data_IF_120077572297
#
_entry.id   IF_120077572297
#
_cell.length_a   1.000
_cell.length_b   1.000
_cell.length_c   1.000
_cell.angle_alpha   90.00
_cell.angle_beta   90.00
_cell.angle_gamma   90.00
#
_symmetry.space_group_name_H-M   'P 1'
#
loop_
_entity.id
_entity.type
_entity.pdbx_description
1 polymer ?
#
# COMPACT_ATOMS: atom_id res chain seq x y z
N UNK A 1 28.90 -43.45 40.03
CA UNK A 1 29.78 -44.14 41.22
C UNK A 1 29.96 -45.34 40.11
N UNK A 2 31.39 -45.46 39.70
CA UNK A 2 32.35 -45.80 38.78
C UNK A 2 33.27 -46.98 39.77
N UNK A 3 32.75 -48.47 39.83
CA UNK A 3 33.79 -48.97 40.65
C UNK A 3 34.73 -49.45 39.98
N UNK A 4 36.27 -49.40 40.81
CA UNK A 4 37.38 -49.53 39.88
C UNK A 4 37.65 -51.05 40.66
N UNK A 5 37.91 -52.16 40.32
CA UNK A 5 38.52 -53.06 40.58
C UNK A 5 39.71 -53.30 40.19
N UNK A 6 40.85 -53.40 40.88
CA UNK A 6 42.10 -53.95 41.24
C UNK A 6 42.19 -55.21 41.32
N UNK A 7 43.29 -56.09 40.39
CA UNK A 7 43.47 -57.19 40.76
C UNK A 7 45.32 -57.47 40.78
N UNK A 8 46.21 -56.98 41.47
CA UNK A 8 47.39 -57.27 41.74
C UNK A 8 47.44 -59.41 42.55
N UNK A 9 48.62 -59.67 41.77
CA UNK A 9 49.07 -61.05 41.84
C UNK A 9 49.91 -61.54 41.39
N UNK A 10 51.61 -61.40 42.01
CA UNK A 10 52.43 -61.79 41.72
C UNK A 10 53.12 -63.27 41.67
N UNK A 11 53.61 -63.73 40.90
CA UNK A 11 54.32 -64.82 41.19
C UNK A 11 55.16 -64.89 39.38
N UNK A 12 56.36 -64.47 39.79
CA UNK A 12 58.26 -65.12 39.49
C UNK A 12 58.30 -65.72 38.79
N UNK A 13 59.53 -65.68 37.92
CA UNK A 13 61.09 -66.04 37.99
C UNK A 13 60.37 -67.38 36.37
N UNK A 14 60.84 -66.81 35.59
CA UNK A 14 61.93 -67.51 34.59
C UNK A 14 62.35 -66.82 33.29
N UNK A 15 63.66 -66.11 33.33
CA UNK A 15 64.37 -66.09 32.25
C UNK A 15 64.23 -66.98 31.13
N UNK A 16 63.23 -66.83 29.77
CA UNK A 16 63.62 -68.10 28.80
C UNK A 16 63.37 -66.59 27.45
N UNK A 17 64.62 -66.49 26.78
CA UNK A 17 64.16 -65.72 25.39
C UNK A 17 63.22 -67.07 24.45
N UNK A 18 61.71 -66.23 24.68
CA UNK A 18 60.88 -66.92 23.63
C UNK A 18 59.63 -65.96 22.95
N UNK A 19 60.48 -65.63 21.72
CA UNK A 19 59.68 -65.06 20.20
C UNK A 19 58.21 -66.09 20.51
N UNK A 20 57.24 -65.55 21.66
CA UNK A 20 56.14 -65.77 21.09
C UNK A 20 55.27 -64.95 20.46
N UNK A 21 55.28 -65.07 18.99
CA UNK A 21 54.71 -64.73 17.28
C UNK A 21 53.39 -65.20 17.71
N UNK A 22 52.55 -64.25 18.37
CA UNK A 22 51.11 -64.34 17.86
C UNK A 22 50.48 -65.29 17.03
N UNK A 23 50.23 -66.31 17.37
CA UNK A 23 49.83 -67.24 16.29
C UNK A 23 49.01 -66.53 15.45
N UNK A 24 48.56 -66.45 13.98
CA UNK A 24 47.44 -65.90 13.62
C UNK A 24 46.57 -66.53 13.09
N UNK A 25 45.79 -66.25 13.71
CA UNK A 25 44.13 -66.43 13.75
C UNK A 25 43.85 -65.93 12.29
N UNK A 26 42.54 -67.22 11.56
CA UNK A 26 42.53 -67.00 10.52
C UNK A 26 41.60 -65.81 10.36
N UNK A 27 41.38 -64.98 9.42
CA UNK A 27 40.47 -63.53 9.32
C UNK A 27 38.99 -64.21 8.85
N UNK A 28 37.96 -64.16 9.42
CA UNK A 28 36.50 -64.24 8.95
C UNK A 28 36.44 -64.19 7.47
N UNK A 29 35.78 -64.91 7.36
CA UNK A 29 35.73 -64.75 5.50
C UNK A 29 34.50 -63.51 5.43
N UNK A 30 35.16 -62.59 4.20
CA UNK A 30 34.70 -61.83 3.74
C UNK A 30 33.57 -61.81 2.90
N UNK A 31 32.45 -61.73 2.81
CA UNK A 31 30.92 -61.67 2.24
C UNK A 31 31.17 -61.14 0.85
N UNK A 32 31.94 -60.27 -0.02
CA UNK A 32 32.12 -59.58 -0.70
C UNK A 32 32.91 -60.32 -1.73
N UNK A 33 33.44 -61.63 -1.48
CA UNK A 33 34.21 -62.63 -2.01
C UNK A 33 33.15 -63.75 -3.02
N UNK A 34 31.92 -63.48 -2.30
CA UNK A 34 30.58 -64.57 -2.69
C UNK A 34 29.94 -63.55 -3.91
N UNK A 35 30.21 -62.17 -4.01
CA UNK A 35 29.90 -61.41 -4.99
C UNK A 35 30.12 -60.88 -6.70
N UNK A 36 30.97 -61.91 -6.55
CA UNK A 36 31.72 -61.95 -7.96
C UNK A 36 30.51 -62.42 -9.06
N UNK A 37 30.65 -61.87 -10.27
CA UNK A 37 29.46 -62.52 -11.28
C UNK A 37 30.08 -64.17 -12.27
N UNK A 38 31.38 -64.19 -11.76
CA UNK A 38 32.15 -65.22 -12.33
C UNK A 38 32.55 -66.14 -10.89
N UNK A 39 31.95 -66.39 -10.29
CA UNK A 39 32.46 -67.10 -8.30
C UNK A 39 32.92 -68.41 -9.11
N UNK A 40 33.76 -69.08 -8.97
CA UNK A 40 34.44 -70.34 -8.85
C UNK A 40 34.64 -70.83 -7.67
N UNK A 41 34.05 -71.91 -6.59
CA UNK A 41 34.08 -72.41 -5.63
C UNK A 41 35.86 -72.64 -5.24
N UNK A 42 35.94 -73.44 -6.82
CA UNK A 42 37.38 -74.22 -6.73
C UNK A 42 38.37 -73.19 -7.04
N UNK A 43 38.46 -71.46 -7.75
CA UNK A 43 39.35 -70.86 -7.59
C UNK A 43 39.24 -70.34 -6.08
N UNK A 44 37.90 -69.95 -5.18
CA UNK A 44 37.94 -69.57 -4.22
C UNK A 44 38.76 -70.12 -3.03
N UNK A 45 38.40 -71.39 -3.09
CA UNK A 45 38.98 -72.37 -1.93
C UNK A 45 40.35 -72.26 -2.04
N UNK A 46 41.08 -72.35 -3.00
CA UNK A 46 42.78 -72.52 -3.44
C UNK A 46 43.07 -71.84 -3.54
N UNK A 47 42.43 -70.39 -3.52
CA UNK A 47 42.76 -68.32 -3.15
C UNK A 47 43.07 -68.61 -1.45
N UNK A 48 42.60 -69.69 -0.72
CA UNK A 48 42.72 -69.11 0.81
C UNK A 48 43.51 -70.43 1.45
N UNK A 49 44.12 -71.25 0.67
CA UNK A 49 45.05 -71.90 1.41
C UNK A 49 46.47 -71.89 1.98
N UNK A 50 46.10 -70.08 2.17
CA UNK A 50 47.07 -69.56 2.99
C UNK A 50 46.86 -69.10 4.33
N UNK A 51 45.70 -69.74 4.76
CA UNK A 51 44.81 -69.52 5.86
C UNK A 51 45.61 -70.92 6.54
N UNK A 52 45.94 -70.75 7.62
CA UNK A 52 46.05 -72.24 8.31
C UNK A 52 45.26 -72.44 9.47
N UNK A 53 43.98 -72.99 8.58
CA UNK A 53 42.87 -73.06 9.41
C UNK A 53 42.46 -74.69 8.81
N UNK A 54 42.15 -75.22 9.27
CA UNK A 54 41.34 -77.01 9.23
C UNK A 54 40.19 -76.48 7.98
N UNK A 55 39.97 -77.83 7.83
CA UNK A 55 38.77 -77.50 6.31
C UNK A 55 37.65 -77.85 7.69
N UNK A 56 37.49 -78.87 8.43
CA UNK A 56 36.42 -78.57 9.30
C UNK A 56 36.00 -77.07 10.07
N UNK A 57 37.25 -76.44 10.24
CA UNK A 57 36.05 -75.01 10.67
C UNK A 57 36.31 -74.29 9.70
N UNK A 58 36.83 -74.36 8.74
CA UNK A 58 35.99 -73.52 6.88
C UNK A 58 34.93 -73.91 7.30
N UNK A 59 34.48 -75.53 7.05
CA UNK A 59 33.21 -75.97 6.99
C UNK A 59 32.24 -74.95 8.01
N UNK A 60 32.54 -75.26 9.02
CA UNK A 60 31.78 -74.69 9.91
C UNK A 60 31.00 -73.08 9.98
N UNK A 61 32.10 -72.39 9.62
CA UNK A 61 32.32 -71.14 9.25
C UNK A 61 31.56 -71.04 8.25
N UNK A 62 31.19 -71.66 6.93
CA UNK A 62 30.64 -71.51 5.65
C UNK A 62 29.06 -71.51 5.89
N UNK A 63 29.19 -73.11 7.07
CA UNK A 63 27.90 -73.15 7.29
C UNK A 63 26.84 -71.89 8.07
N UNK A 64 28.17 -71.59 9.13
CA UNK A 64 27.32 -70.04 10.06
C UNK A 64 27.17 -69.03 9.21
N UNK A 65 27.89 -69.07 8.26
CA UNK A 65 27.79 -67.57 7.25
C UNK A 65 25.91 -68.00 6.36
N UNK A 66 26.21 -69.00 6.11
CA UNK A 66 24.60 -69.46 4.86
C UNK A 66 23.82 -69.69 5.79
N UNK A 67 23.86 -69.97 7.64
CA UNK A 67 22.17 -69.88 8.10
C UNK A 67 22.38 -67.97 8.73
N UNK A 68 23.23 -67.45 8.58
CA UNK A 68 23.08 -65.40 9.27
C UNK A 68 22.77 -65.18 8.02
N UNK A 69 22.93 -65.77 6.38
CA UNK A 69 22.02 -64.90 5.65
C UNK A 69 20.86 -65.46 5.37
N UNK A 70 20.58 -66.68 5.30
CA UNK A 70 19.28 -66.91 5.80
C UNK A 70 18.46 -66.25 6.39
N UNK A 71 19.00 -65.74 8.07
CA UNK A 71 17.94 -65.14 8.74
C UNK A 71 18.13 -63.91 8.43
N UNK A 72 18.91 -63.08 7.72
CA UNK A 72 18.96 -61.51 7.51
C UNK A 72 18.02 -61.38 6.40
N UNK A 73 18.14 -62.29 5.20
CA UNK A 73 17.23 -62.52 4.00
C UNK A 73 15.99 -62.57 4.93
N UNK A 74 15.64 -63.27 5.61
CA UNK A 74 14.07 -63.62 6.46
C UNK A 74 13.44 -62.18 6.92
N UNK A 75 14.88 -61.57 7.86
CA UNK A 75 14.62 -60.56 8.75
C UNK A 75 14.75 -59.39 7.31
N UNK A 76 15.20 -59.24 6.83
CA UNK A 76 15.09 -57.97 5.42
C UNK A 76 13.63 -58.06 4.60
N UNK A 77 13.10 -59.68 4.22
CA UNK A 77 11.91 -59.28 3.74
C UNK A 77 10.82 -59.03 4.74
N UNK A 78 10.51 -59.86 5.67
CA UNK A 78 9.84 -59.12 7.08
C UNK A 78 9.91 -57.42 7.26
N UNK A 79 10.92 -56.92 7.24
CA UNK A 79 11.28 -55.24 7.76
C UNK A 79 10.66 -54.63 6.40
N UNK A 80 11.08 -55.21 5.19
CA UNK A 80 10.54 -54.57 3.67
C UNK A 80 8.97 -54.69 3.25
N UNK A 81 8.56 -55.95 4.33
CA UNK A 81 6.88 -56.19 3.69
C UNK A 81 6.07 -55.53 4.39
N UNK A 82 6.67 -54.97 5.73
CA UNK A 82 5.79 -54.09 6.95
C UNK A 82 5.92 -52.91 5.98
N UNK A 83 7.09 -52.39 5.69
CA UNK A 83 7.53 -51.21 4.99
C UNK A 83 6.31 -51.06 3.50
N UNK A 84 6.33 -51.73 2.91
CA UNK A 84 5.09 -51.57 1.69
C UNK A 84 3.79 -52.05 2.00
N UNK A 85 3.46 -52.43 2.70
CA UNK A 85 2.03 -52.32 3.69
C UNK A 85 1.73 -50.97 3.77
N UNK A 86 3.04 -50.61 4.57
CA UNK A 86 2.54 -49.22 5.35
C UNK A 86 2.38 -47.88 4.01
N UNK A 87 3.22 -48.42 2.93
CA UNK A 87 3.49 -47.39 1.84
C UNK A 87 1.74 -47.68 0.78
N UNK A 88 1.17 -48.76 1.15
CA UNK A 88 0.48 -49.28 0.28
C UNK A 88 -1.13 -48.86 0.64
N UNK A 89 -1.00 -48.73 2.20
CA UNK A 89 -1.99 -48.14 3.43
C UNK A 89 -2.22 -46.91 3.18
N UNK A 90 -0.99 -46.17 2.96
CA UNK A 90 -1.03 -44.63 3.38
C UNK A 90 -1.59 -44.34 1.42
N UNK A 91 -1.26 -44.94 0.69
CA UNK A 91 -1.46 -44.13 -0.77
C UNK A 91 -2.84 -44.66 -1.40
N UNK A 92 -3.39 -45.81 -0.37
CA UNK A 92 -4.80 -46.52 -0.26
C UNK A 92 -5.66 -45.34 0.38
N UNK A 93 -6.58 -44.21 -0.45
CA UNK A 93 -6.66 -43.00 0.59
C UNK A 93 -6.32 -41.48 0.39
N UNK A 94 -4.97 -41.64 -0.24
CA UNK A 94 -4.36 -40.12 -0.44
C UNK A 94 -5.07 -39.96 -1.73
N UNK A 95 -5.66 -40.66 -2.28
CA UNK A 95 -6.31 -39.89 -3.49
C UNK A 95 -7.99 -39.42 -3.17
N UNK A 96 -8.19 -39.48 -2.12
CA UNK A 96 -9.72 -39.17 -1.74
C UNK A 96 -9.13 -37.31 -0.80
N UNK A 97 -7.69 -37.42 -0.08
CA UNK A 97 -7.24 -36.96 0.25
C UNK A 97 -6.87 -35.30 -0.78
N UNK A 98 -6.09 -35.66 -1.99
CA UNK A 98 -6.07 -35.19 -3.06
C UNK A 98 -7.60 -34.88 -3.69
N UNK A 99 -8.26 -35.29 -3.77
CA UNK A 99 -9.54 -34.58 -4.15
C UNK A 99 -10.40 -33.71 -3.41
N UNK A 100 -10.21 -33.83 -2.08
CA UNK A 100 -10.76 -32.99 -1.20
C UNK A 100 -9.90 -31.42 -0.82
N UNK A 101 -8.74 -31.39 -1.03
CA UNK A 101 -7.55 -30.70 -1.40
C UNK A 101 -8.33 -29.48 -2.55
N UNK A 102 -8.40 -30.83 -3.87
CA UNK A 102 -8.84 -30.18 -5.17
C UNK A 102 -10.00 -29.45 -5.06
N UNK A 103 -11.18 -29.72 -4.16
CA UNK A 103 -12.58 -29.57 -4.22
C UNK A 103 -12.45 -28.02 -2.94
N UNK A 104 -11.21 -28.01 -2.13
CA UNK A 104 -10.92 -26.92 -1.17
C UNK A 104 -10.30 -25.55 -2.05
N UNK A 105 -9.73 -25.85 -2.90
CA UNK A 105 -8.88 -25.02 -4.22
C UNK A 105 -9.80 -24.57 -4.99
N UNK A 106 -11.09 -25.21 -5.39
CA UNK A 106 -11.99 -24.34 -6.49
C UNK A 106 -12.78 -24.05 -5.68
N UNK A 107 -13.04 -24.05 -4.38
CA UNK A 107 -13.82 -23.18 -3.29
C UNK A 107 -13.26 -21.97 -3.38
N UNK A 108 -11.98 -21.93 -2.75
CA UNK A 108 -10.91 -21.13 -2.56
C UNK A 108 -11.17 -20.16 -3.75
N UNK A 109 -10.76 -20.39 -5.17
CA UNK A 109 -10.77 -20.06 -5.84
C UNK A 109 -11.89 -19.17 -6.83
N UNK A 110 -13.35 -19.58 -6.24
CA UNK A 110 -14.62 -19.17 -6.86
C UNK A 110 -15.10 -18.18 -5.48
N UNK A 111 -14.02 -18.19 -3.88
CA UNK A 111 -14.44 -17.30 -2.97
C UNK A 111 -13.37 -16.00 -3.34
N UNK A 112 -12.59 -16.24 -3.88
CA UNK A 112 -11.12 -15.39 -4.41
C UNK A 112 -12.42 -14.29 -5.14
N UNK A 113 -12.47 -14.95 -6.54
CA UNK A 113 -13.24 -13.93 -7.57
C UNK A 113 -14.57 -13.17 -6.86
N UNK A 114 -15.15 -13.98 -6.38
CA UNK A 114 -16.31 -13.51 -5.67
C UNK A 114 -16.38 -12.06 -4.76
N UNK A 115 -14.80 -12.34 -4.05
CA UNK A 115 -14.40 -10.96 -3.22
C UNK A 115 -13.88 -10.20 -3.90
N UNK A 116 -13.32 -10.40 -5.52
CA UNK A 116 -12.75 -9.59 -6.27
C UNK A 116 -13.89 -8.75 -7.53
N UNK A 117 -14.72 -9.29 -7.39
CA UNK A 117 -16.03 -8.93 -7.81
C UNK A 117 -16.69 -8.02 -7.43
N UNK A 118 -16.73 -8.14 -5.89
CA UNK A 118 -17.31 -7.36 -5.16
C UNK A 118 -16.49 -5.98 -5.13
N UNK A 119 -14.98 -6.02 -4.73
CA UNK A 119 -13.75 -4.89 -4.79
C UNK A 119 -14.41 -4.71 -6.50
N UNK A 120 -14.40 -4.89 -7.36
CA UNK A 120 -14.22 -4.16 -8.69
C UNK A 120 -15.93 -3.30 -8.40
N UNK A 121 -17.13 -3.79 -8.54
CA UNK A 121 -18.15 -2.84 -8.08
C UNK A 121 -18.24 -1.77 -7.28
N UNK A 122 -17.70 -2.00 -5.45
CA UNK A 122 -17.21 -1.19 -4.83
C UNK A 122 -16.24 -0.15 -5.74
N UNK A 123 -15.25 -0.16 -6.24
CA UNK A 123 -14.55 0.67 -7.23
C UNK A 123 -15.25 1.51 -7.99
N UNK A 124 -16.04 0.74 -8.82
CA UNK A 124 -16.88 1.56 -9.75
C UNK A 124 -17.64 2.57 -9.11
N UNK A 125 -18.36 2.31 -8.51
CA UNK A 125 -19.44 3.04 -7.76
C UNK A 125 -18.71 4.51 -6.49
N UNK A 126 -17.42 3.97 -5.86
CA UNK A 126 -16.74 4.63 -5.64
C UNK A 126 -16.24 5.95 -6.62
N UNK A 127 -15.73 5.22 -7.97
CA UNK A 127 -15.15 6.32 -9.11
C UNK A 127 -16.82 7.35 -9.41
N UNK A 128 -17.70 6.76 -9.74
CA UNK A 128 -19.40 7.26 -9.95
C UNK A 128 -19.48 8.51 -8.93
N UNK A 129 -19.48 8.02 -7.30
CA UNK A 129 -19.59 9.03 -6.51
C UNK A 129 -18.32 10.18 -6.40
N UNK A 130 -17.02 10.06 -6.48
CA UNK A 130 -16.30 11.01 -6.80
C UNK A 130 -16.44 11.92 -7.97
N UNK A 131 -17.05 11.38 -8.77
CA UNK A 131 -17.47 12.32 -10.26
C UNK A 131 -18.36 12.80 -9.94
N UNK A 132 -19.38 12.39 -9.15
CA UNK A 132 -20.51 13.53 -8.91
C UNK A 132 -19.92 14.75 -8.25
N UNK A 133 -19.28 14.01 -6.87
CA UNK A 133 -19.03 15.04 -5.57
C UNK A 133 -17.83 16.04 -6.55
N UNK A 134 -16.78 15.59 -7.64
CA UNK A 134 -16.33 16.79 -8.49
C UNK A 134 -17.29 17.60 -9.19
N UNK A 135 -18.12 16.96 -9.56
CA UNK A 135 -19.25 18.25 -10.58
C UNK A 135 -19.98 19.10 -9.31
N UNK A 136 -20.08 18.45 -8.51
CA UNK A 136 -21.31 19.04 -7.22
C UNK A 136 -20.41 20.53 -7.07
N UNK A 137 -18.96 20.01 -6.51
CA UNK A 137 -18.14 21.07 -6.34
C UNK A 137 -17.81 21.76 -7.11
N UNK A 138 -17.68 21.93 -8.20
CA UNK A 138 -17.84 22.66 -9.80
C UNK A 138 -18.92 23.51 -9.73
N UNK A 139 -20.17 23.40 -9.10
CA UNK A 139 -21.07 24.22 -9.32
C UNK A 139 -21.55 24.54 -7.69
N UNK A 140 -20.90 24.18 -6.53
CA UNK A 140 -21.13 25.13 -5.11
C UNK A 140 -19.80 26.16 -5.71
N UNK A 141 -18.21 25.92 -6.15
CA UNK A 141 -17.81 26.73 -6.16
C UNK A 141 -18.07 28.04 -7.54
N UNK A 142 -18.56 27.59 -8.50
CA UNK A 142 -19.67 28.66 -9.22
C UNK A 142 -20.69 29.70 -8.53
N UNK A 143 -21.70 28.61 -7.47
CA UNK A 143 -22.29 29.12 -6.66
C UNK A 143 -21.76 30.39 -5.31
N UNK A 144 -20.85 29.66 -5.35
CA UNK A 144 -20.16 30.95 -4.54
C UNK A 144 -19.78 31.91 -4.77
N UNK A 145 -18.85 31.55 -6.03
CA UNK A 145 -17.95 32.87 -7.02
C UNK A 145 -19.27 34.08 -7.73
N UNK A 146 -20.22 33.32 -7.96
CA UNK A 146 -21.65 34.73 -8.11
C UNK A 146 -22.01 35.05 -6.66
N UNK A 147 -21.85 34.54 -5.54
CA UNK A 147 -22.64 35.18 -4.71
C UNK A 147 -21.53 36.11 -3.90
N UNK A 148 -20.43 35.75 -3.81
CA UNK A 148 -18.96 36.76 -3.64
C UNK A 148 -19.46 37.80 -4.86
N UNK A 149 -19.90 38.06 -5.90
CA UNK A 149 -20.20 38.93 -6.97
C UNK A 149 -21.53 39.64 -6.54
N UNK A 150 -22.43 38.94 -6.02
CA UNK A 150 -23.30 39.84 -5.37
C UNK A 150 -23.28 40.72 -4.39
N UNK A 151 -22.77 39.87 -3.23
CA UNK A 151 -22.04 40.86 -2.27
C UNK A 151 -21.41 42.20 -2.40
N UNK A 152 -19.91 41.48 -3.06
CA UNK A 152 -19.34 42.72 -3.77
C UNK A 152 -20.42 43.50 -4.19
N UNK A 153 -21.13 43.45 -5.23
CA UNK A 153 -22.15 44.16 -6.00
C UNK A 153 -23.13 45.41 -5.12
N UNK A 154 -23.29 44.31 -3.86
CA UNK A 154 -24.38 45.18 -2.99
C UNK A 154 -23.46 46.09 -2.00
N UNK A 155 -22.52 45.64 -1.67
CA UNK A 155 -21.45 46.77 -0.54
C UNK A 155 -20.64 47.91 -2.09
N UNK A 156 -20.84 47.58 -3.12
CA UNK A 156 -20.59 48.60 -4.09
C UNK A 156 -21.40 49.44 -4.08
N UNK A 157 -22.71 49.30 -4.15
CA UNK A 157 -24.04 50.52 -4.44
C UNK A 157 -24.05 51.12 -3.14
N UNK A 158 -24.45 50.51 -2.04
CA UNK A 158 -24.40 50.69 -0.75
C UNK A 158 -22.66 51.92 -0.81
N UNK A 159 -21.83 51.63 -0.86
CA UNK A 159 -20.84 52.69 -1.04
C UNK A 159 -20.63 53.66 -1.78
N UNK A 160 -21.51 53.89 -3.09
CA UNK A 160 -21.62 54.48 -3.97
C UNK A 160 -23.03 55.51 -3.99
N UNK A 161 -23.94 54.83 -2.58
CA UNK A 161 -24.52 55.75 -2.26
C UNK A 161 -26.43 55.57 -3.48
N UNK A 162 -26.05 54.58 -4.41
CA UNK A 162 -27.15 54.33 -5.34
C UNK A 162 -28.07 53.93 -4.87
N UNK A 163 -28.73 54.01 -3.64
CA UNK A 163 -29.73 53.85 -3.27
C UNK A 163 -31.33 54.25 -3.39
N UNK A 164 -31.36 53.80 -4.89
CA UNK A 164 -33.00 53.75 -5.12
C UNK A 164 -33.69 52.63 -4.26
N UNK A 165 -34.09 53.25 -3.08
CA UNK A 165 -35.31 52.88 -2.25
C UNK A 165 -35.44 50.99 -2.42
N UNK A 166 -34.94 50.38 -2.16
CA UNK A 166 -35.60 48.69 -1.18
C UNK A 166 -34.85 48.15 -0.17
N UNK A 167 -34.62 48.93 0.75
CA UNK A 167 -34.84 48.39 2.15
C UNK A 167 -35.84 47.62 2.17
N UNK A 168 -36.12 46.46 2.16
CA UNK A 168 -36.91 45.94 2.33
C UNK A 168 -36.13 44.90 3.52
N UNK A 169 -36.66 45.49 4.65
CA UNK A 169 -36.21 45.06 6.30
C UNK A 169 -36.62 43.33 6.43
N UNK A 170 -35.88 42.39 6.26
CA UNK A 170 -36.65 41.00 6.33
C UNK A 170 -35.53 40.80 7.66
N UNK A 171 -36.43 41.32 8.66
CA UNK A 171 -36.41 40.52 10.44
C UNK A 171 -36.43 38.92 10.14
N UNK A 172 -36.08 38.44 10.56
CA UNK A 172 -36.51 36.88 10.92
C UNK A 172 -37.14 36.96 12.37
N UNK A 173 -38.16 36.76 12.36
CA UNK A 173 -38.92 36.45 13.43
C UNK A 173 -38.81 34.83 13.88
N UNK A 174 -38.64 34.70 14.92
CA UNK A 174 -38.58 33.48 16.07
C UNK A 174 -39.44 32.49 15.36
N UNK A 175 -38.27 31.06 14.97
CA UNK A 175 -39.32 29.90 14.87
C UNK A 175 -38.47 28.40 14.52
N UNK A 176 -38.23 27.97 15.93
CA UNK A 176 -37.30 26.91 16.17
C UNK A 176 -36.68 25.60 15.39
N UNK A 177 -35.78 25.84 15.28
CA UNK A 177 -35.18 24.49 13.95
C UNK A 177 -33.74 23.68 14.24
N UNK A 178 -33.61 23.10 15.12
CA UNK A 178 -32.08 22.23 14.95
C UNK A 178 -30.92 23.04 15.07
N UNK A 179 -30.16 22.66 16.17
CA UNK A 179 -28.75 22.91 16.22
C UNK A 179 -27.93 21.94 15.02
N UNK A 180 -27.60 22.17 13.87
CA UNK A 180 -26.79 21.48 13.38
C UNK A 180 -25.30 21.41 13.78
N UNK A 181 -24.66 20.22 14.04
CA UNK A 181 -23.51 20.13 15.11
C UNK A 181 -22.27 20.74 14.41
N UNK A 182 -21.66 21.00 14.92
CA UNK A 182 -20.04 21.38 15.06
C UNK A 182 -19.09 20.42 14.71
N UNK A 183 -19.17 20.23 13.55
CA UNK A 183 -17.67 19.61 13.01
C UNK A 183 -17.78 19.73 11.29
N UNK A 184 -16.45 19.87 11.08
CA UNK A 184 -15.88 20.27 9.95
C UNK A 184 -16.05 21.66 9.40
N UNK A 185 -15.33 22.48 10.49
CA UNK A 185 -14.42 23.73 9.82
C UNK A 185 -13.48 23.17 9.83
N UNK A 186 -12.90 22.35 9.02
CA UNK A 186 -10.90 21.89 8.48
C UNK A 186 -10.71 23.74 7.94
N UNK A 187 -9.69 24.02 8.80
CA UNK A 187 -8.86 25.07 8.71
C UNK A 187 -8.49 25.53 7.60
N UNK A 188 -9.40 25.88 6.68
CA UNK A 188 -8.87 26.66 5.93
C UNK A 188 -8.02 28.14 6.82
N UNK A 189 -6.73 28.17 6.95
CA UNK A 189 -6.15 29.05 7.81
C UNK A 189 -6.77 30.46 6.54
N UNK A 190 -7.63 31.00 6.94
CA UNK A 190 -7.57 32.70 6.65
C UNK A 190 -6.40 33.46 6.66
N UNK A 191 -5.44 32.81 5.84
CA UNK A 191 -4.36 33.93 6.32
C UNK A 191 -4.79 35.40 6.17
N UNK A 192 -5.23 36.14 6.53
CA UNK A 192 -6.05 36.98 7.07
C UNK A 192 -4.42 37.87 7.23
N UNK A 193 -3.48 37.26 6.32
CA UNK A 193 -2.94 38.52 5.92
C UNK A 193 -3.59 39.44 5.65
N UNK A 194 -4.10 40.58 6.46
CA UNK A 194 -3.81 41.75 6.14
C UNK A 194 -2.21 41.98 5.87
N UNK A 195 -2.16 41.87 4.60
CA UNK A 195 -0.76 42.43 4.09
C UNK A 195 -1.67 43.62 3.82
N UNK A 196 -1.37 44.88 4.72
CA UNK A 196 -1.10 46.19 4.86
C UNK A 196 -0.35 46.64 3.55
N UNK A 197 -1.53 45.91 2.40
CA UNK A 197 -0.54 47.03 1.19
C UNK A 197 -0.65 48.32 1.28
N UNK A 198 0.51 48.38 2.34
CA UNK A 198 1.59 50.49 2.31
C UNK A 198 1.81 49.68 0.70
N UNK A 199 0.75 49.92 -0.10
CA UNK A 199 0.87 51.13 -1.09
C UNK A 199 1.34 52.63 -1.34
N UNK A 200 2.27 52.78 -1.25
CA UNK A 200 3.53 53.54 -0.95
C UNK A 200 2.17 55.15 -1.71
N UNK A 201 1.84 56.07 -0.40
CA UNK A 201 0.71 56.65 -0.48
C UNK A 201 0.47 57.39 -1.65
N UNK A 202 -0.63 57.16 -2.17
CA UNK A 202 -1.42 57.90 -3.78
C UNK A 202 -1.41 58.99 -3.01
N UNK A 203 -0.64 60.13 -2.81
CA UNK A 203 -1.02 61.25 -2.64
C UNK A 203 -1.50 62.42 -3.83
N UNK A 204 -2.88 62.47 -3.65
CA UNK A 204 -3.76 63.48 -5.28
C UNK A 204 -4.60 62.48 -6.02
N UNK A 205 -5.23 61.10 -5.19
CA UNK A 205 -6.46 60.42 -5.39
C UNK A 205 -7.20 60.40 -4.08
N UNK A 206 -8.45 61.15 -3.94
CA UNK A 206 -9.13 60.81 -2.84
C UNK A 206 -8.97 59.25 -2.57
N UNK A 207 -9.05 58.81 -1.53
CA UNK A 207 -8.73 57.38 -0.64
C UNK A 207 -9.70 57.02 -0.90
N UNK A 208 -11.25 57.58 -0.97
CA UNK A 208 -12.01 56.66 -0.70
C UNK A 208 -12.79 56.33 -2.44
N UNK A 209 -12.12 56.94 -3.50
CA UNK A 209 -12.77 56.92 -4.75
C UNK A 209 -11.33 55.61 -5.26
N UNK A 210 -10.24 55.92 -5.14
CA UNK A 210 -9.39 55.38 -5.26
C UNK A 210 -9.43 53.10 -4.39
N UNK A 211 -10.23 53.34 -3.24
CA UNK A 211 -11.08 52.09 -3.13
C UNK A 211 -11.97 51.57 -3.48
N UNK A 212 -13.04 52.55 -3.98
CA UNK A 212 -14.01 52.21 -4.79
C UNK A 212 -13.87 51.98 -6.39
N UNK A 213 -12.95 52.27 -6.91
CA UNK A 213 -12.46 51.61 -8.69
C UNK A 213 -11.87 50.48 -7.92
N UNK A 214 -10.76 50.61 -7.62
CA UNK A 214 -10.31 49.08 -7.03
C UNK A 214 -11.30 48.47 -6.74
N UNK A 215 -12.16 48.10 -5.82
CA UNK A 215 -13.19 47.01 -5.73
C UNK A 215 -14.06 46.77 -6.87
N UNK A 216 -14.24 48.14 -7.65
CA UNK A 216 -15.05 47.50 -8.94
C UNK A 216 -14.20 46.80 -9.81
N UNK A 217 -12.65 47.17 -10.07
CA UNK A 217 -12.06 46.17 -11.39
C UNK A 217 -11.82 44.64 -10.91
N UNK A 218 -11.87 44.73 -9.05
CA UNK A 218 -11.67 43.09 -9.18
C UNK A 218 -13.24 42.40 -9.31
N UNK A 219 -14.33 43.49 -9.14
CA UNK A 219 -15.45 43.20 -9.88
C UNK A 219 -15.61 42.34 -10.84
N UNK A 220 -15.43 43.41 -11.72
CA UNK A 220 -15.25 43.36 -13.19
C UNK A 220 -14.14 41.84 -13.56
N UNK A 221 -12.89 41.79 -12.90
CA UNK A 221 -11.94 40.55 -12.89
C UNK A 221 -12.88 39.33 -12.52
N UNK A 222 -13.39 39.08 -11.24
CA UNK A 222 -14.22 38.04 -10.66
C UNK A 222 -15.58 37.88 -11.99
N UNK A 223 -16.54 38.68 -12.52
CA UNK A 223 -17.19 38.57 -13.52
C UNK A 223 -16.63 37.96 -15.02
N UNK A 224 -15.47 38.31 -15.47
CA UNK A 224 -14.79 37.95 -16.79
C UNK A 224 -14.14 36.75 -16.36
N UNK A 225 -13.85 36.26 -15.12
CA UNK A 225 -13.46 34.47 -14.63
C UNK A 225 -14.52 33.85 -15.40
N UNK A 226 -16.01 34.26 -14.82
CA UNK A 226 -16.96 33.20 -15.21
C UNK A 226 -17.31 33.33 -16.92
N UNK A 227 -18.70 32.57 -16.76
CA UNK A 227 -18.78 32.73 -18.53
C UNK A 227 -19.75 33.99 -18.57
N UNK A 228 -19.50 34.27 -19.56
CA UNK A 228 -20.51 35.97 -20.19
C UNK A 228 -21.65 35.78 -19.98
N UNK A 229 -22.15 34.19 -20.66
CA UNK A 229 -23.53 34.05 -20.86
C UNK A 229 -24.21 33.56 -19.79
N UNK A 230 -23.89 33.44 -18.08
CA UNK A 230 -24.48 32.50 -17.11
C UNK A 230 -25.49 33.42 -16.76
N UNK A 231 -26.87 33.45 -16.72
CA UNK A 231 -28.42 33.85 -16.33
C UNK A 231 -28.20 35.64 -15.39
N UNK A 232 -27.21 34.92 -14.10
CA UNK A 232 -27.18 35.89 -13.22
C UNK A 232 -26.72 36.80 -13.80
N UNK A 233 -25.68 36.57 -14.71
CA UNK A 233 -24.31 38.04 -14.87
C UNK A 233 -25.03 38.94 -16.01
N UNK A 234 -26.40 38.16 -16.86
CA UNK A 234 -26.60 39.02 -17.79
C UNK A 234 -27.79 39.92 -16.60
N UNK A 235 -28.43 39.54 -15.95
CA UNK A 235 -29.14 40.51 -14.75
C UNK A 235 -28.94 41.07 -14.18
N UNK A 236 -27.31 41.00 -13.49
CA UNK A 236 -26.72 42.00 -12.97
C UNK A 236 -25.98 42.98 -13.55
N UNK A 237 -26.21 42.87 -15.25
CA UNK A 237 -25.25 43.29 -15.90
C UNK A 237 -25.78 45.44 -15.81
N UNK A 238 -27.30 45.48 -15.84
CA UNK A 238 -27.69 46.77 -15.62
C UNK A 238 -27.83 47.26 -14.65
N UNK A 239 -27.31 46.62 -13.63
CA UNK A 239 -26.71 47.13 -11.86
C UNK A 239 -24.79 47.51 -12.02
N UNK A 240 -24.31 46.76 -12.69
CA UNK A 240 -23.37 46.86 -12.90
C UNK A 240 -22.58 48.10 -14.07
N UNK A 241 -23.71 48.56 -14.88
CA UNK A 241 -23.13 49.18 -16.18
C UNK A 241 -23.83 50.69 -15.27
N UNK A 242 -24.51 51.00 -13.86
CA UNK A 242 -25.03 52.17 -13.51
C UNK A 242 -24.04 52.17 -12.82
N UNK A 243 -23.14 51.72 -11.87
CA UNK A 243 -22.24 51.95 -10.96
C UNK A 243 -20.69 52.37 -11.89
N UNK A 244 -20.29 51.36 -12.96
CA UNK A 244 -19.88 51.96 -13.76
C UNK A 244 -20.08 53.50 -14.12
N UNK A 245 -21.00 53.66 -14.80
CA UNK A 245 -21.58 55.28 -15.40
C UNK A 245 -21.64 56.19 -14.11
N UNK A 246 -21.75 56.28 -12.61
CA UNK A 246 -21.56 56.69 -11.13
C UNK A 246 -19.94 56.80 -10.94
N UNK A 247 -18.97 55.80 -11.23
CA UNK A 247 -17.49 55.91 -11.54
C UNK A 247 -17.18 56.78 -12.13
N UNK A 248 -17.30 56.26 -13.07
CA UNK A 248 -16.87 57.37 -14.26
C UNK A 248 -17.28 59.04 -13.78
N UNK A 249 -18.36 59.11 -13.31
CA UNK A 249 -18.89 60.63 -13.11
C UNK A 249 -17.76 61.12 -12.71
N UNK A 250 -17.76 60.11 -11.33
CA UNK A 250 -17.06 60.36 -10.25
C UNK A 250 -15.55 60.82 -10.16
N UNK A 251 -14.78 59.95 -11.20
CA UNK A 251 -13.69 60.21 -11.68
C UNK A 251 -13.71 61.46 -13.14
N UNK A 252 -14.77 61.83 -13.43
CA UNK A 252 -14.48 63.20 -14.10
C UNK A 252 -14.82 64.48 -13.49
N UNK A 253 -15.09 64.05 -12.49
CA UNK A 253 -15.74 65.22 -11.00
C UNK A 253 -14.36 65.57 -10.64
N UNK A 254 -13.59 64.32 -10.58
CA UNK A 254 -11.98 64.43 -9.60
C UNK A 254 -11.40 65.15 -10.81
N UNK A 255 -10.84 64.20 -12.05
CA UNK A 255 -10.08 64.72 -12.87
C UNK A 255 -10.21 66.02 -13.09
N UNK A 256 -11.57 67.19 -12.96
CA UNK A 256 -11.92 68.56 -13.03
C UNK A 256 -11.22 69.30 -11.63
N UNK A 257 -11.58 68.65 -10.44
CA UNK A 257 -10.90 69.19 -9.16
C UNK A 257 -9.66 69.68 -9.09
N UNK A 258 -8.59 68.44 -9.98
CA UNK A 258 -7.32 67.94 -9.51
C UNK A 258 -6.60 69.09 -10.17
N UNK A 259 -5.49 70.02 -9.90
CA UNK A 259 -5.06 71.24 -10.53
C UNK A 259 -3.45 70.37 -10.72
N UNK A 260 -3.13 69.25 -10.65
CA UNK A 260 -1.54 68.68 -10.38
C UNK A 260 -1.73 67.51 -12.02
N UNK A 261 -0.62 68.17 -12.88
CA UNK A 261 -0.81 67.03 -13.99
C UNK A 261 -0.66 65.53 -13.83
N UNK A 262 0.53 65.49 -12.67
CA UNK A 262 0.68 63.64 -12.53
C UNK A 262 -0.58 63.31 -11.85
N UNK A 263 -1.24 63.76 -10.70
CA UNK A 263 -2.55 63.01 -10.41
C UNK A 263 -3.73 62.83 -11.50
N UNK A 264 -3.60 63.89 -12.56
CA UNK A 264 -4.81 63.89 -13.52
C UNK A 264 -4.33 62.91 -14.56
N UNK A 265 -3.03 62.71 -14.91
CA UNK A 265 -2.65 61.63 -15.81
C UNK A 265 -2.90 59.95 -14.91
N UNK A 266 -2.90 60.12 -13.89
CA UNK A 266 -2.98 58.99 -13.12
C UNK A 266 -4.98 58.64 -13.08
N UNK A 267 -5.64 59.55 -12.77
CA UNK A 267 -6.99 59.70 -12.82
C UNK A 267 -7.47 59.40 -14.06
N UNK A 268 -7.00 59.40 -15.04
CA UNK A 268 -7.18 59.41 -16.73
C UNK A 268 -6.73 57.51 -16.62
N UNK A 269 -5.37 57.52 -16.40
CA UNK A 269 -5.51 55.54 -16.34
C UNK A 269 -5.95 54.72 -15.55
N UNK A 270 -7.11 55.18 -14.68
CA UNK A 270 -7.84 54.40 -13.81
C UNK A 270 -8.79 54.88 -14.52
N UNK A 271 -9.54 55.45 -15.03
CA UNK A 271 -10.31 55.84 -15.95
C UNK A 271 -10.43 54.65 -17.41
N UNK A 272 -9.31 54.33 -17.86
CA UNK A 272 -9.16 53.76 -19.42
C UNK A 272 -9.33 52.49 -18.78
N UNK A 273 -8.89 52.04 -17.26
CA UNK A 273 -8.96 50.57 -16.74
C UNK A 273 -10.58 50.32 -16.45
N UNK A 274 -11.37 51.51 -16.53
CA UNK A 274 -12.64 50.95 -16.10
C UNK A 274 -13.59 50.94 -17.22
N UNK A 275 -13.20 51.59 -18.24
CA UNK A 275 -14.07 51.44 -19.68
C UNK A 275 -13.61 50.30 -20.40
N UNK A 276 -12.71 49.70 -20.45
CA UNK A 276 -12.18 48.47 -21.36
C UNK A 276 -12.60 47.62 -20.40
#
# INVERSE_FOLDING_TARGET
MSNRFYFGGSDSGSDADDNDASLPFPKPLERTAFLAPDFDAATFLSSLSNRFQTLEDLQAELRELSQTLNKELVDLVNDNYQDFLSLGSTLYGGEEKIEDIRLGLLGFERDVKAVRDKVDTRRNEVAELLRQKKALRQETSVGQALLEIAERLDLLEEKLEISTSTKIKSQPQDGGGEQWGDEWIEEATANDVDEEFNSDGVDGVPPRLQRRTEEFLILKYLASKHSPQHPFLLAQEGRIRKIQEILLSDLEMAIKQETEVKYKQQLMQIRGAIEE
#
